data_IF_769507355233
#
_entry.id   IF_769507355233
#
_cell.length_a   1.000
_cell.length_b   1.000
_cell.length_c   1.000
_cell.angle_alpha   90.00
_cell.angle_beta   90.00
_cell.angle_gamma   90.00
#
_symmetry.space_group_name_H-M   'P 1'
#
loop_
_entity.id
_entity.type
_entity.pdbx_description
1 polymer ?
#
# COMPACT_ATOMS: atom_id res chain seq x y z
N UNK A 1 0.86 20.55 11.32
CA UNK A 1 0.80 18.93 12.09
C UNK A 1 1.34 18.26 11.66
N UNK A 2 1.63 16.57 12.68
CA UNK A 2 2.74 15.96 12.21
C UNK A 2 2.31 14.89 11.30
N UNK A 3 2.71 14.40 10.09
CA UNK A 3 2.05 13.74 9.30
C UNK A 3 2.17 12.43 9.69
N UNK A 4 1.05 11.68 9.40
CA UNK A 4 1.57 10.16 9.54
C UNK A 4 1.93 9.28 8.71
N UNK A 5 2.46 9.78 7.53
CA UNK A 5 3.72 9.49 6.07
C UNK A 5 3.99 10.55 6.02
N UNK A 6 5.76 10.65 6.02
CA UNK A 6 6.87 11.67 5.86
C UNK A 6 7.62 10.43 5.08
N UNK A 7 7.32 11.39 4.11
CA UNK A 7 9.23 11.35 3.00
C UNK A 7 9.77 12.17 3.26
N UNK A 8 11.43 12.37 3.75
CA UNK A 8 12.41 13.70 3.86
C UNK A 8 13.09 14.04 2.79
N UNK A 9 13.67 15.06 3.04
CA UNK A 9 14.18 15.84 2.23
C UNK A 9 15.30 15.77 1.37
N UNK A 10 16.23 14.13 1.81
CA UNK A 10 17.32 13.52 1.35
C UNK A 10 17.12 12.10 0.84
N UNK A 11 15.60 11.82 0.89
CA UNK A 11 15.34 10.67 0.32
C UNK A 11 15.47 10.65 -1.12
N UNK A 12 16.05 9.84 -1.94
CA UNK A 12 16.28 9.57 -3.32
C UNK A 12 15.08 9.03 -3.42
N UNK A 13 14.70 8.03 -4.52
CA UNK A 13 13.92 7.07 -5.18
C UNK A 13 13.22 6.32 -3.99
N UNK A 14 11.94 6.69 -3.69
CA UNK A 14 10.82 5.89 -2.77
C UNK A 14 9.52 5.22 -3.26
N UNK A 15 9.80 4.33 -3.29
CA UNK A 15 8.86 3.17 -3.99
C UNK A 15 7.93 3.10 -2.68
N UNK A 16 6.18 3.08 -2.82
CA UNK A 16 5.38 2.54 -2.27
C UNK A 16 4.17 2.00 -2.44
N UNK A 17 4.51 1.03 -2.93
CA UNK A 17 3.94 -0.12 -3.83
C UNK A 17 2.73 -0.96 -3.06
N UNK A 18 1.45 -1.52 -3.27
CA UNK A 18 0.38 -2.30 -3.26
C UNK A 18 0.42 -2.20 -1.61
N UNK A 19 0.12 -1.27 -0.78
CA UNK A 19 -0.44 -0.42 0.12
C UNK A 19 -1.64 -0.91 0.47
N UNK A 20 -2.43 -1.15 1.75
CA UNK A 20 -3.41 -0.96 1.64
C UNK A 20 -3.64 -0.12 2.77
N UNK A 21 -4.29 0.90 2.95
CA UNK A 21 -4.46 2.27 3.59
C UNK A 21 -6.09 2.47 3.89
N UNK A 22 -6.46 2.06 5.34
CA UNK A 22 -8.17 1.97 5.87
C UNK A 22 -7.72 3.37 6.63
N UNK A 23 -8.64 4.13 7.11
CA UNK A 23 -9.07 5.01 8.12
C UNK A 23 -10.58 4.95 8.18
N UNK A 24 -11.09 4.70 9.11
CA UNK A 24 -12.40 4.86 9.67
C UNK A 24 -12.40 6.30 9.84
N UNK A 25 -14.00 6.42 9.80
CA UNK A 25 -14.82 7.68 9.56
C UNK A 25 -14.18 8.48 10.89
N UNK A 26 -13.98 8.29 11.61
CA UNK A 26 -13.90 9.18 12.77
C UNK A 26 -12.01 9.66 12.85
N UNK A 27 -11.47 8.78 11.78
CA UNK A 27 -9.80 9.54 11.84
C UNK A 27 -9.72 10.18 10.35
N UNK A 28 -8.46 10.68 10.22
CA UNK A 28 -7.81 10.99 9.26
C UNK A 28 -6.51 10.99 9.10
N UNK A 29 -5.29 10.84 7.99
CA UNK A 29 -4.39 11.00 7.92
C UNK A 29 -3.71 11.63 6.88
N UNK A 30 -2.29 12.32 7.35
CA UNK A 30 -2.03 13.39 6.73
C UNK A 30 -0.76 12.57 5.72
N UNK A 31 -0.27 12.96 4.91
CA UNK A 31 0.46 12.25 3.46
C UNK A 31 1.52 13.97 3.36
N UNK A 32 2.87 13.84 3.38
CA UNK A 32 3.79 14.43 3.56
C UNK A 32 5.07 14.58 2.65
N UNK A 33 5.56 14.98 1.56
CA UNK A 33 6.65 14.64 0.49
C UNK A 33 7.49 15.75 0.66
N UNK A 34 8.64 15.81 1.44
CA UNK A 34 9.70 17.18 1.59
C UNK A 34 10.97 17.41 0.63
N UNK A 35 10.58 16.25 -0.37
CA UNK A 35 11.63 15.89 -1.83
C UNK A 35 10.76 16.35 -2.85
N UNK A 36 11.39 15.84 -4.14
CA UNK A 36 10.83 15.98 -5.25
C UNK A 36 10.36 15.13 -6.14
N UNK A 37 8.94 15.86 -6.77
CA UNK A 37 7.64 14.80 -7.00
C UNK A 37 8.25 13.24 -7.75
N UNK A 38 9.39 13.54 -8.10
CA UNK A 38 9.95 12.36 -9.42
C UNK A 38 10.50 11.84 -8.69
N UNK A 39 10.83 11.70 -7.44
CA UNK A 39 11.68 10.91 -6.38
C UNK A 39 10.48 9.84 -5.72
N UNK A 40 9.19 9.69 -5.74
CA UNK A 40 8.19 9.28 -5.02
C UNK A 40 7.39 8.49 -5.90
N UNK A 41 7.31 7.33 -6.00
CA UNK A 41 6.71 6.22 -6.59
C UNK A 41 5.92 5.97 -6.06
N UNK A 42 4.41 6.31 -5.87
CA UNK A 42 3.29 5.46 -4.87
C UNK A 42 2.35 5.04 -5.70
N UNK A 43 2.17 3.68 -6.10
CA UNK A 43 1.98 2.92 -7.43
C UNK A 43 1.06 1.76 -6.70
N UNK A 44 -0.53 1.20 -7.28
CA UNK A 44 -1.17 0.16 -6.52
C UNK A 44 -1.51 -0.16 -5.34
N UNK A 45 -1.45 1.21 -4.86
CA UNK A 45 -2.20 1.71 -3.24
C UNK A 45 -3.38 1.71 -3.57
N UNK A 46 -4.13 1.14 -2.25
CA UNK A 46 -5.75 1.41 -1.97
C UNK A 46 -5.68 1.67 -1.00
N UNK A 47 -6.53 3.12 -0.96
CA UNK A 47 -6.95 4.29 -0.04
C UNK A 47 -8.65 3.81 0.16
N UNK A 48 -8.87 3.89 1.74
CA UNK A 48 -10.32 4.47 1.74
C UNK A 48 -10.20 5.26 2.84
N UNK A 49 -11.40 5.65 3.06
CA UNK A 49 -11.60 6.91 4.13
C UNK A 49 -10.25 8.08 4.04
N UNK A 50 -10.96 8.98 5.12
CA UNK A 50 -10.66 10.18 4.95
C UNK A 50 -8.75 10.37 5.02
N UNK A 51 -8.11 10.57 3.38
CA UNK A 51 -6.56 10.77 3.41
C UNK A 51 -6.61 12.32 3.30
N UNK A 52 -5.92 12.84 4.04
CA UNK A 52 -5.80 14.25 3.69
C UNK A 52 -3.99 14.37 3.06
N UNK A 53 -3.82 15.36 2.07
CA UNK A 53 -2.67 15.63 1.70
C UNK A 53 -1.95 16.94 1.85
N UNK A 54 -1.00 17.45 2.79
CA UNK A 54 -0.77 18.34 2.79
C UNK A 54 -0.53 19.27 1.62
N UNK A 55 -1.25 20.80 1.48
CA UNK A 55 -0.86 21.73 0.34
C UNK A 55 0.20 22.03 0.12
N UNK A 56 1.28 22.10 1.32
CA UNK A 56 2.64 22.18 0.79
C UNK A 56 3.40 20.63 0.77
N UNK A 57 3.32 19.57 -0.22
CA UNK A 57 3.67 18.34 -0.53
C UNK A 57 3.96 18.48 -1.67
N UNK A 58 4.90 17.68 -2.51
CA UNK A 58 4.74 17.36 -3.78
C UNK A 58 4.38 15.78 -4.41
N UNK A 59 4.04 15.05 -3.57
CA UNK A 59 3.08 13.80 -2.73
C UNK A 59 2.04 14.12 -4.36
N UNK A 60 1.62 13.39 -5.19
CA UNK A 60 0.38 13.15 -6.05
C UNK A 60 0.12 11.47 -6.17
N UNK A 61 -1.44 11.44 -6.35
CA UNK A 61 -1.89 10.57 -6.54
C UNK A 61 -1.41 9.84 -8.11
N UNK A 62 -0.97 8.40 -8.45
CA UNK A 62 -0.88 7.87 -9.31
C UNK A 62 -2.69 7.20 -10.10
N UNK A 63 -2.40 6.96 -11.35
CA UNK A 63 -4.00 6.57 -11.89
C UNK A 63 -3.83 5.17 -11.64
N UNK A 64 -3.10 4.11 -11.24
CA UNK A 64 -3.33 2.78 -10.87
C UNK A 64 -3.48 2.80 -9.39
N UNK A 65 -3.55 3.76 -8.62
CA UNK A 65 -4.27 3.81 -7.01
C UNK A 65 -5.66 3.58 -7.30
N UNK A 66 -6.63 3.24 -5.95
CA UNK A 66 -7.35 2.80 -5.70
C UNK A 66 -8.58 3.22 -4.86
N UNK A 67 -9.29 3.89 -4.99
CA UNK A 67 -10.13 4.83 -3.95
C UNK A 67 -11.69 4.42 -3.75
N UNK A 68 -11.76 2.83 -2.71
CA UNK A 68 -12.85 2.24 -2.50
C UNK A 68 -12.50 1.44 -1.36
N UNK A 69 -13.92 0.93 -0.79
CA UNK A 69 -13.75 0.38 0.32
C UNK A 69 -13.07 -0.79 0.11
N UNK A 70 -12.12 -1.89 0.98
CA UNK A 70 -11.33 -2.89 0.52
C UNK A 70 -11.83 -4.22 1.06
N UNK A 71 -12.99 -4.16 1.34
CA UNK A 71 -13.84 -4.88 2.09
C UNK A 71 -12.97 -6.11 3.11
N UNK A 72 -12.36 -5.35 3.93
CA UNK A 72 -12.07 -5.88 4.97
C UNK A 72 -12.71 -6.86 6.32
N UNK A 73 -12.76 -8.24 6.69
CA UNK A 73 -13.56 -8.78 7.69
C UNK A 73 -14.26 -7.72 8.96
N UNK A 74 -13.40 -7.11 9.59
CA UNK A 74 -13.59 -6.15 11.04
C UNK A 74 -12.31 -5.04 10.78
N UNK A 75 -12.25 -3.89 9.56
CA UNK A 75 -11.14 -3.71 10.49
C UNK A 75 -10.86 -2.64 11.40
N UNK A 76 -9.94 -2.54 11.77
CA UNK A 76 -10.00 -1.25 13.61
C UNK A 76 -10.06 -2.60 15.04
N UNK A 77 -9.96 -4.15 14.08
CA UNK A 77 -10.16 -4.86 15.39
C UNK A 77 -8.96 -5.18 15.85
N UNK A 78 -8.50 -6.23 17.18
CA UNK A 78 -7.08 -6.61 17.65
C UNK A 78 -6.77 -7.77 17.22
N UNK A 79 -7.92 -8.54 16.03
CA UNK A 79 -7.55 -9.80 15.56
C UNK A 79 -7.10 -9.50 14.62
N UNK A 80 -5.75 -9.75 13.81
CA UNK A 80 -4.85 -10.01 12.53
C UNK A 80 -6.01 -10.68 11.63
N UNK A 81 -6.70 -11.36 11.71
CA UNK A 81 -8.05 -12.14 10.84
C UNK A 81 -8.58 -11.55 10.36
N UNK A 82 -9.44 -10.09 11.37
CA UNK A 82 -9.95 -9.14 10.93
C UNK A 82 -9.71 -8.44 9.47
N UNK A 83 -8.36 -8.38 9.73
CA UNK A 83 -7.36 -7.71 8.60
C UNK A 83 -7.09 -8.47 6.86
N UNK A 84 -8.10 -9.87 6.94
CA UNK A 84 -8.24 -10.27 5.81
C UNK A 84 -9.01 -9.75 4.48
N UNK A 85 -9.32 -9.89 3.39
CA UNK A 85 -9.66 -9.24 2.57
C UNK A 85 -10.88 -10.52 2.24
N UNK A 86 -12.25 -10.44 2.30
CA UNK A 86 -13.17 -10.57 1.91
C UNK A 86 -13.75 -10.91 0.58
N UNK A 87 -14.59 -11.76 -0.14
CA UNK A 87 -14.82 -12.51 -1.40
C UNK A 87 -15.27 -10.83 -2.21
N UNK A 88 -14.67 -10.41 -3.50
CA UNK A 88 -15.29 -9.39 -4.00
C UNK A 88 -14.36 -7.98 -3.82
N UNK A 89 -13.37 -8.18 -2.72
CA UNK A 89 -12.26 -7.28 -2.88
C UNK A 89 -11.97 -6.51 -3.55
N UNK A 90 -11.98 -5.44 -3.99
CA UNK A 90 -11.38 -4.31 -4.97
C UNK A 90 -9.49 -4.94 -5.08
N UNK A 91 -9.52 -4.99 -3.83
CA UNK A 91 -7.54 -5.12 -3.89
C UNK A 91 -7.38 -6.50 -4.29
N UNK A 92 -8.15 -7.72 -4.68
CA UNK A 92 -7.64 -9.03 -5.43
C UNK A 92 -7.33 -8.91 -6.42
N UNK A 93 -6.27 -9.40 -6.85
CA UNK A 93 -5.11 -9.12 -8.10
C UNK A 93 -4.77 -8.17 -8.85
N UNK A 94 -5.07 -6.63 -7.97
CA UNK A 94 -4.61 -5.43 -8.22
C UNK A 94 -3.58 -5.14 -7.97
N UNK A 95 -2.41 -5.93 -7.06
CA UNK A 95 -1.46 -5.32 -7.11
C UNK A 95 -0.41 -5.28 -8.37
N UNK A 96 0.79 -4.51 -7.91
CA UNK A 96 1.97 -4.53 -9.17
C UNK A 96 2.80 -6.10 -8.71
N UNK A 97 3.21 -6.95 -9.62
CA UNK A 97 4.17 -7.81 -9.56
C UNK A 97 5.63 -7.32 -9.58
N UNK A 98 6.16 -7.70 -7.90
CA UNK A 98 7.40 -6.99 -7.75
C UNK A 98 8.54 -9.06 -7.83
N UNK A 99 9.27 -8.51 -8.81
CA UNK A 99 9.66 -9.82 -9.44
C UNK A 99 11.09 -9.56 -10.03
N UNK A 100 11.90 -10.52 -10.35
CA UNK A 100 12.86 -10.39 -11.36
C UNK A 100 14.51 -10.36 -10.58
N UNK A 101 14.29 -10.42 -9.49
CA UNK A 101 15.41 -10.40 -8.33
C UNK A 101 15.14 -11.78 -7.35
N UNK A 102 16.14 -12.76 -7.01
CA UNK A 102 16.68 -14.12 -5.95
C UNK A 102 16.67 -13.13 -4.91
N UNK A 103 17.48 -11.97 -4.79
CA UNK A 103 17.75 -11.63 -3.94
C UNK A 103 16.62 -10.68 -2.97
N UNK A 104 16.84 -11.26 -1.57
CA UNK A 104 15.63 -10.68 -0.86
C UNK A 104 15.98 -9.45 -0.20
N UNK A 105 17.47 -8.85 -0.33
CA UNK A 105 17.43 -7.45 -0.15
C UNK A 105 17.30 -6.35 -1.50
N UNK A 106 16.74 -7.13 -2.22
CA UNK A 106 16.26 -6.15 -3.84
C UNK A 106 14.81 -5.98 -3.68
N UNK A 107 14.40 -4.93 -2.92
CA UNK A 107 13.22 -4.61 -2.46
C UNK A 107 11.72 -4.43 -3.80
N UNK A 108 12.68 -3.87 -4.84
CA UNK A 108 12.38 -3.60 -6.03
C UNK A 108 11.78 -4.60 -6.81
N UNK A 109 12.63 -5.44 -7.10
CA UNK A 109 12.41 -7.09 -7.19
C UNK A 109 12.29 -8.30 -6.85
N UNK A 110 11.85 -8.24 -5.60
CA UNK A 110 11.55 -9.48 -4.40
C UNK A 110 10.79 -8.84 -3.85
N UNK A 111 9.76 -9.87 -3.98
CA UNK A 111 8.35 -9.72 -2.86
C UNK A 111 8.71 -10.39 -1.91
N UNK A 112 9.44 -10.87 -1.30
CA UNK A 112 9.82 -11.32 0.06
C UNK A 112 9.06 -12.91 -0.21
N UNK A 113 8.54 -13.40 -1.09
CA UNK A 113 7.61 -14.76 -1.55
C UNK A 113 6.33 -15.28 -0.51
N UNK A 114 5.95 -14.46 0.48
CA UNK A 114 5.16 -14.85 1.71
C UNK A 114 4.51 -13.61 1.87
N UNK A 115 3.28 -13.51 2.35
CA UNK A 115 2.54 -12.26 3.06
C UNK A 115 2.84 -12.38 4.50
N UNK A 116 1.94 -11.34 4.83
CA UNK A 116 1.62 -11.47 6.53
C UNK A 116 1.57 -12.22 6.77
N UNK A 117 0.22 -13.30 6.57
CA UNK A 117 -0.44 -14.70 6.88
C UNK A 117 -0.02 -15.73 6.78
N UNK A 118 1.43 -16.00 6.12
CA UNK A 118 2.44 -16.62 5.70
C UNK A 118 2.01 -17.89 4.34
N UNK A 119 0.38 -17.20 3.26
CA UNK A 119 0.50 -17.20 2.24
C UNK A 119 1.53 -17.78 1.08
N UNK A 120 1.95 -17.73 0.18
CA UNK A 120 2.85 -17.87 -0.85
C UNK A 120 2.17 -16.26 -1.78
N UNK A 121 3.21 -15.86 -2.13
CA UNK A 121 3.15 -14.55 -3.43
C UNK A 121 3.66 -14.77 -4.42
N UNK A 122 3.45 -15.11 -5.52
CA UNK A 122 3.54 -15.72 -6.82
C UNK A 122 4.64 -14.25 -7.41
N UNK A 123 5.38 -15.23 -7.70
CA UNK A 123 6.37 -14.18 -8.93
C UNK A 123 6.06 -14.31 -10.55
N UNK A 124 4.75 -14.52 -10.59
CA UNK A 124 3.99 -14.84 -11.86
C UNK A 124 2.80 -13.62 -11.98
N UNK A 125 2.71 -13.55 -11.07
CA UNK A 125 0.78 -13.21 -10.73
C UNK A 125 0.99 -11.92 -10.31
N UNK A 126 0.12 -11.38 -10.34
CA UNK A 126 -0.40 -9.97 -9.73
C UNK A 126 -1.27 -10.26 -8.13
N UNK A 127 -0.06 -9.66 -7.43
CA UNK A 127 -0.66 -10.00 -5.44
C UNK A 127 -1.40 -9.34 -5.64
N UNK A 128 -2.75 -9.99 -4.63
CA UNK A 128 -3.37 -8.74 -3.56
C UNK A 128 -2.79 -7.67 -3.28
N UNK A 129 -3.83 -6.01 -3.22
CA UNK A 129 -2.87 -5.39 -2.46
C UNK A 129 -3.35 -5.36 -1.18
N UNK A 130 -2.20 -4.83 -0.34
CA UNK A 130 -1.92 -4.86 1.12
C UNK A 130 -1.88 -6.18 1.67
N UNK A 131 -1.85 -6.45 2.94
CA UNK A 131 -1.22 -7.77 3.79
C UNK A 131 -2.06 -8.45 3.61
N UNK A 132 -2.97 -9.63 2.59
CA UNK A 132 -3.21 -10.64 2.91
C UNK A 132 -3.63 -11.00 0.90
N UNK A 133 -3.01 -12.07 0.56
CA UNK A 133 -2.49 -12.66 -0.58
C UNK A 133 -3.33 -13.95 -0.58
N UNK A 134 -4.24 -14.24 0.55
CA UNK A 134 -4.87 -15.40 0.47
C UNK A 134 -5.95 -15.29 -1.09
N UNK A 135 -6.74 -16.39 -1.47
CA UNK A 135 -8.15 -16.66 -1.88
C UNK A 135 -9.17 -16.42 -1.24
#
# INVERSE_FOLDING_TARGET
>A
MTPDILIRENTEDTFVYNNLIYIDSDASMTIKTNNDVDLNFFRNNLYFGDVKIDNNTAFQHHSSEIFSDPKLVNPGSSDPNDYKLQTGSPAIGKGILINGSSSTSNFIENNGGRDYFGNSVSNSEKPNIGAYNGS
#
